data_IF_206566615442
#
_entry.id   IF_206566615442
#
_cell.length_a   1.000
_cell.length_b   1.000
_cell.length_c   1.000
_cell.angle_alpha   90.00
_cell.angle_beta   90.00
_cell.angle_gamma   90.00
#
_symmetry.space_group_name_H-M   'P 1'
#
loop_
_entity.id
_entity.type
_entity.pdbx_description
1 polymer ?
#
# COMPACT_ATOMS: atom_id res chain seq x y z
N UNK A 1 -21.41 28.47 -12.35
CA UNK A 1 -19.82 29.22 -12.15
C UNK A 1 -18.69 27.89 -11.83
N UNK A 2 -18.04 27.96 -12.55
CA UNK A 2 -17.18 26.52 -12.26
C UNK A 2 -15.89 26.99 -11.23
N UNK A 3 -16.01 26.56 -10.00
CA UNK A 3 -15.56 26.69 -9.23
C UNK A 3 -13.70 25.84 -9.21
N UNK A 4 -12.87 26.53 -10.00
CA UNK A 4 -11.33 26.40 -9.81
C UNK A 4 -11.07 25.00 -10.18
N UNK A 5 -11.93 24.22 -10.76
CA UNK A 5 -11.21 22.71 -12.31
C UNK A 5 -10.54 21.81 -11.47
N UNK A 6 -10.90 21.54 -10.13
CA UNK A 6 -10.16 19.73 -9.63
C UNK A 6 -11.75 19.25 -9.51
N UNK A 7 -11.54 18.17 -10.17
CA UNK A 7 -13.35 17.63 -10.37
C UNK A 7 -11.95 16.29 -9.83
N UNK A 8 -12.90 15.44 -8.70
CA UNK A 8 -13.62 15.80 -7.75
C UNK A 8 -13.38 16.45 -6.67
N UNK A 9 -14.25 16.77 -6.52
CA UNK A 9 -14.24 17.78 -4.93
C UNK A 9 -14.37 16.97 -3.67
N UNK A 10 -15.77 16.14 -3.90
CA UNK A 10 -16.29 15.42 -3.14
C UNK A 10 -16.39 14.09 -3.54
N UNK A 11 -16.27 13.07 -2.51
CA UNK A 11 -16.64 11.74 -2.79
C UNK A 11 -17.63 11.19 -3.54
N UNK A 12 -19.09 12.07 -3.26
CA UNK A 12 -20.07 12.10 -3.98
C UNK A 12 -19.74 12.56 -5.59
N UNK A 13 -19.24 13.22 -6.21
CA UNK A 13 -18.83 13.31 -7.35
C UNK A 13 -18.15 12.40 -8.04
N UNK A 14 -17.72 11.19 -7.65
CA UNK A 14 -17.41 10.10 -7.87
C UNK A 14 -18.28 8.92 -8.56
N UNK A 15 -19.69 9.40 -7.74
CA UNK A 15 -20.96 8.54 -8.03
C UNK A 15 -22.02 9.85 -8.33
N UNK A 16 -22.30 10.11 -9.48
CA UNK A 16 -23.53 11.03 -10.14
C UNK A 16 -24.65 10.65 -9.78
N UNK A 17 -24.64 8.75 -10.18
CA UNK A 17 -26.09 8.40 -9.85
C UNK A 17 -26.14 7.86 -8.28
N UNK A 18 -25.87 8.23 -7.33
CA UNK A 18 -25.30 7.46 -5.86
C UNK A 18 -24.32 6.04 -6.15
N UNK A 19 -23.75 5.73 -4.52
CA UNK A 19 -22.78 5.17 -4.52
C UNK A 19 -23.59 3.76 -4.86
N UNK A 20 -24.52 3.38 -4.23
CA UNK A 20 -25.36 2.26 -3.99
C UNK A 20 -25.46 1.73 -5.57
N UNK A 21 -26.04 2.35 -6.46
CA UNK A 21 -26.79 2.40 -8.08
C UNK A 21 -25.35 2.16 -8.73
N UNK A 22 -23.78 2.84 -8.57
CA UNK A 22 -22.72 2.80 -9.13
C UNK A 22 -22.08 1.22 -8.49
N UNK A 23 -22.69 1.04 -7.45
CA UNK A 23 -21.68 -0.65 -7.27
C UNK A 23 -22.91 -1.64 -7.75
N UNK A 24 -24.02 -1.06 -7.50
CA UNK A 24 -24.72 -2.78 -8.28
C UNK A 24 -24.56 -2.47 -10.33
N UNK A 25 -23.70 -1.59 -10.38
CA UNK A 25 -24.03 -0.79 -12.07
C UNK A 25 -22.55 -2.01 -12.25
N UNK A 26 -21.47 -1.56 -12.06
CA UNK A 26 -20.51 -1.64 -11.73
C UNK A 26 -19.71 -3.56 -11.59
N UNK A 27 -20.83 -4.12 -10.75
CA UNK A 27 -21.06 -5.98 -10.00
C UNK A 27 -22.22 -6.18 -11.30
N UNK A 28 -22.50 -5.36 -11.96
CA UNK A 28 -23.23 -6.65 -13.25
C UNK A 28 -22.64 -6.08 -14.06
N UNK A 29 -22.04 -5.08 -15.03
CA UNK A 29 -20.49 -4.96 -16.11
C UNK A 29 -20.02 -6.20 -15.79
N UNK A 30 -19.41 -6.59 -14.31
CA UNK A 30 -18.19 -7.97 -13.83
C UNK A 30 -18.59 -9.12 -14.54
N UNK A 31 -19.88 -9.46 -14.61
CA UNK A 31 -20.13 -10.47 -15.76
C UNK A 31 -19.97 -10.46 -17.02
N UNK A 32 -19.64 -9.46 -17.45
CA UNK A 32 -20.11 -8.84 -18.86
C UNK A 32 -17.91 -8.56 -19.75
N UNK A 33 -17.53 -7.94 -18.69
CA UNK A 33 -16.53 -7.10 -18.80
C UNK A 33 -15.23 -8.21 -18.62
N UNK A 34 -14.39 -7.85 -19.29
CA UNK A 34 -13.03 -8.50 -18.76
C UNK A 34 -12.27 -8.15 -17.64
N UNK A 35 -12.04 -8.89 -16.67
CA UNK A 35 -11.73 -8.75 -14.89
C UNK A 35 -10.46 -7.23 -15.03
N UNK A 36 -9.74 -7.35 -15.65
CA UNK A 36 -8.84 -6.13 -15.78
C UNK A 36 -9.30 -5.01 -15.53
N UNK A 37 -10.52 -4.53 -16.43
CA UNK A 37 -11.20 -3.28 -16.58
C UNK A 37 -11.89 -3.24 -15.39
N UNK A 38 -12.98 -4.16 -15.01
CA UNK A 38 -13.91 -4.04 -13.61
C UNK A 38 -12.30 -4.10 -12.28
N UNK A 39 -11.61 -4.40 -12.27
CA UNK A 39 -10.76 -4.96 -11.07
C UNK A 39 -10.10 -3.47 -10.93
N UNK A 40 -9.41 -3.07 -11.79
CA UNK A 40 -8.79 -1.53 -12.05
C UNK A 40 -9.78 -0.15 -11.69
N UNK A 41 -11.10 -0.85 -12.24
CA UNK A 41 -12.12 0.59 -11.86
C UNK A 41 -12.10 0.30 -10.14
N UNK A 42 -12.36 -1.10 -9.81
CA UNK A 42 -13.00 -0.94 -7.99
C UNK A 42 -11.84 -0.76 -7.49
N UNK A 43 -10.35 -1.05 -7.77
CA UNK A 43 -9.52 -0.72 -7.25
C UNK A 43 -9.30 1.14 -7.35
N UNK A 44 -9.52 1.58 -7.97
CA UNK A 44 -8.97 2.95 -8.15
C UNK A 44 -10.17 4.00 -7.16
N UNK A 45 -11.64 2.73 -7.32
CA UNK A 45 -12.69 3.53 -6.13
C UNK A 45 -12.59 3.25 -5.02
N UNK A 46 -11.83 1.77 -4.42
CA UNK A 46 -10.95 1.54 -2.98
C UNK A 46 -10.24 2.52 -2.54
N UNK A 47 -8.76 2.76 -3.56
CA UNK A 47 -8.33 3.77 -3.19
C UNK A 47 -9.07 5.23 -3.09
N UNK A 48 -8.93 5.82 -3.74
CA UNK A 48 -9.69 7.33 -3.67
C UNK A 48 -10.79 7.28 -2.41
N UNK A 49 -11.87 6.24 -2.09
CA UNK A 49 -12.85 6.41 -1.79
C UNK A 49 -12.97 4.62 -0.62
N UNK A 50 -12.13 4.19 -0.01
CA UNK A 50 -12.15 2.83 0.76
C UNK A 50 -13.57 2.65 1.48
N UNK A 51 -13.76 3.69 2.36
CA UNK A 51 -14.74 3.53 3.02
C UNK A 51 -15.94 3.63 2.43
N UNK A 52 -16.24 4.58 2.23
CA UNK A 52 -17.87 4.56 1.46
C UNK A 52 -17.74 3.07 0.42
N UNK A 53 -16.82 3.31 -0.57
CA UNK A 53 -16.79 1.94 -1.89
C UNK A 53 -17.22 0.48 -1.30
N UNK A 54 -16.32 0.43 -0.31
CA UNK A 54 -16.40 -0.82 0.59
C UNK A 54 -17.73 -1.19 1.31
N UNK A 55 -18.27 -0.21 1.82
CA UNK A 55 -19.61 -0.12 2.30
C UNK A 55 -20.67 -0.29 1.61
N UNK A 56 -20.60 0.27 0.51
CA UNK A 56 -21.85 0.05 -0.46
C UNK A 56 -21.53 -1.34 -1.24
N UNK A 57 -20.66 -1.75 -1.30
CA UNK A 57 -20.24 -3.26 -1.91
C UNK A 57 -20.76 -4.35 -1.01
N UNK A 58 -20.45 -3.94 0.76
CA UNK A 58 -20.81 -4.24 1.36
C UNK A 58 -22.72 -4.74 1.66
N UNK A 59 -23.62 -3.18 1.27
CA UNK A 59 -25.10 -3.46 1.42
C UNK A 59 -25.35 -3.42 -0.08
N UNK A 60 -24.61 -3.91 -1.00
CA UNK A 60 -25.41 -4.35 -2.48
C UNK A 60 -26.23 -5.17 -2.63
N UNK A 61 -27.40 -4.96 -3.49
CA UNK A 61 -27.97 -6.33 -3.83
C UNK A 61 -26.77 -7.77 -4.62
N UNK A 62 -25.94 -6.74 -5.13
CA UNK A 62 -24.64 -7.81 -6.24
C UNK A 62 -23.78 -8.65 -5.31
N UNK A 63 -23.59 -7.83 -3.79
CA UNK A 63 -22.68 -8.69 -2.83
C UNK A 63 -22.17 -10.02 -3.52
N UNK A 64 -23.21 -10.75 -3.26
CA UNK A 64 -22.85 -12.44 -3.28
C UNK A 64 -22.29 -12.71 -4.79
N UNK A 65 -22.53 -11.89 -6.05
CA UNK A 65 -22.33 -11.76 -7.38
C UNK A 65 -21.01 -11.72 -7.47
N UNK A 66 -20.57 -10.29 -6.62
CA UNK A 66 -19.44 -10.00 -6.84
C UNK A 66 -18.23 -10.77 -6.19
N UNK A 67 -19.00 -11.22 -4.82
CA UNK A 67 -17.87 -12.29 -4.13
C UNK A 67 -18.00 -13.43 -4.65
N UNK A 68 -18.97 -14.03 -5.25
CA UNK A 68 -18.43 -15.48 -5.75
C UNK A 68 -17.63 -15.05 -7.07
N UNK A 69 -18.13 -14.27 -7.89
CA UNK A 69 -16.62 -13.94 -8.95
C UNK A 69 -15.48 -13.64 -9.11
N UNK A 70 -14.98 -13.29 -8.01
CA UNK A 70 -13.60 -12.35 -7.24
C UNK A 70 -13.40 -14.06 -6.80
N UNK A 71 -13.58 -14.69 -5.99
CA UNK A 71 -13.51 -15.87 -5.44
C UNK A 71 -12.81 -17.13 -6.80
N UNK A 72 -14.56 -17.02 -7.38
CA UNK A 72 -13.82 -17.84 -8.88
C UNK A 72 -13.32 -17.34 -10.03
N UNK A 73 -12.64 -16.22 -9.84
CA UNK A 73 -11.61 -15.66 -10.81
C UNK A 73 -10.34 -15.92 -10.17
N UNK A 74 -10.10 -15.79 -8.95
CA UNK A 74 -8.65 -16.04 -8.12
C UNK A 74 -8.65 -17.75 -8.53
N UNK A 75 -9.14 -18.56 -8.07
CA UNK A 75 -9.73 -20.09 -8.39
C UNK A 75 -8.77 -19.93 -10.12
N UNK A 76 -9.57 -19.69 -10.48
CA UNK A 76 -9.17 -19.94 -12.39
C UNK A 76 -7.73 -19.50 -12.66
N UNK A 77 -7.71 -17.86 -11.97
CA UNK A 77 -6.27 -17.82 -12.39
C UNK A 77 -4.87 -18.66 -11.55
N UNK A 78 -5.02 -19.03 -10.19
CA UNK A 78 -4.14 -19.50 -9.74
C UNK A 78 -4.30 -21.06 -10.11
N UNK A 79 -5.42 -21.72 -10.50
CA UNK A 79 -5.01 -22.83 -11.23
C UNK A 79 -4.30 -22.94 -12.29
N UNK A 80 -4.84 -21.69 -12.93
CA UNK A 80 -3.96 -21.95 -14.61
C UNK A 80 -2.19 -21.60 -14.32
N UNK A 81 -1.73 -21.19 -13.31
CA UNK A 81 -0.37 -20.81 -12.25
C UNK A 81 0.13 -22.00 -12.14
N UNK A 82 -1.07 -22.76 -11.58
CA UNK A 82 -0.78 -24.03 -10.96
C UNK A 82 -0.04 -25.57 -12.54
N UNK A 83 -1.37 -25.21 -13.33
CA UNK A 83 -1.35 -26.19 -14.38
C UNK A 83 -0.20 -25.74 -15.40
N UNK A 84 -0.03 -24.85 -15.16
CA UNK A 84 0.86 -23.96 -16.44
C UNK A 84 2.72 -24.24 -16.58
N UNK A 85 3.14 -25.52 -16.38
CA UNK A 85 4.70 -25.27 -16.59
C UNK A 85 5.30 -24.11 -17.20
N UNK A 86 4.55 -23.23 -17.54
CA UNK A 86 4.56 -22.07 -17.98
C UNK A 86 5.81 -21.28 -17.16
N UNK A 87 6.91 -20.62 -18.32
CA UNK A 87 8.03 -19.86 -17.65
C UNK A 87 7.56 -18.60 -17.05
N UNK A 88 7.46 -18.63 -16.08
CA UNK A 88 7.17 -17.25 -14.91
C UNK A 88 7.67 -16.24 -15.61
N UNK A 89 8.88 -16.02 -15.69
CA UNK A 89 9.87 -14.88 -15.99
C UNK A 89 9.23 -13.89 -16.85
N UNK A 90 8.62 -15.05 -18.23
CA UNK A 90 8.27 -13.83 -19.18
C UNK A 90 6.95 -14.42 -19.81
N UNK A 91 5.93 -14.80 -19.16
CA UNK A 91 4.49 -14.49 -19.31
C UNK A 91 3.55 -13.28 -18.41
N UNK A 92 3.25 -13.00 -19.93
CA UNK A 92 2.88 -11.45 -19.37
C UNK A 92 1.26 -11.71 -18.74
N UNK A 93 0.83 -13.16 -18.89
CA UNK A 93 -0.34 -13.73 -17.98
C UNK A 93 0.11 -13.68 -16.57
N UNK A 94 0.88 -13.96 -16.50
CA UNK A 94 1.74 -14.19 -14.79
C UNK A 94 2.16 -12.54 -14.30
N UNK A 95 2.52 -11.74 -14.84
CA UNK A 95 2.28 -10.31 -14.49
C UNK A 95 1.19 -9.67 -14.69
N UNK A 96 0.29 -10.15 -15.34
CA UNK A 96 -1.30 -9.50 -15.18
C UNK A 96 -1.45 -10.04 -13.96
N UNK A 97 -1.72 -11.72 -13.98
CA UNK A 97 -1.98 -12.06 -12.76
C UNK A 97 -1.70 -11.33 -11.14
N UNK A 98 -0.73 -11.36 -11.40
CA UNK A 98 0.30 -10.68 -10.11
C UNK A 98 -0.74 -9.04 -9.75
N UNK A 99 -0.30 -8.31 -10.66
CA UNK A 99 -0.95 -6.96 -10.35
C UNK A 99 -2.66 -6.89 -9.94
N UNK A 100 -3.56 -7.55 -10.70
CA UNK A 100 -4.69 -8.02 -10.32
C UNK A 100 -4.96 -8.51 -9.20
N UNK A 101 -4.75 -9.45 -8.52
CA UNK A 101 -4.70 -10.22 -7.48
C UNK A 101 -4.19 -8.98 -6.45
N UNK A 102 -2.83 -8.66 -5.92
CA UNK A 102 -2.52 -8.09 -5.53
C UNK A 102 -2.90 -6.49 -5.63
N UNK A 103 -3.37 -6.10 -6.06
CA UNK A 103 -4.10 -4.52 -6.22
C UNK A 103 -5.68 -4.62 -5.50
N UNK A 104 -6.36 -5.17 -6.34
CA UNK A 104 -7.92 -5.72 -5.68
C UNK A 104 -8.08 -5.80 -4.23
N UNK A 105 -6.49 -6.80 -4.12
CA UNK A 105 -6.78 -7.30 -2.26
C UNK A 105 -5.78 -6.51 -1.53
N UNK A 106 -5.42 -6.19 -2.25
CA UNK A 106 -4.52 -5.18 -0.91
C UNK A 106 -5.37 -4.03 -0.58
N UNK A 107 -5.74 -3.30 -1.42
CA UNK A 107 -6.49 -2.24 -1.12
C UNK A 107 -7.87 -2.85 -0.12
N UNK A 108 -8.67 -4.03 -0.49
CA UNK A 108 -9.74 -5.04 0.53
C UNK A 108 -9.12 -4.79 1.92
N UNK A 109 -7.75 -5.11 2.24
CA UNK A 109 -7.19 -5.45 3.15
C UNK A 109 -7.15 -4.16 3.75
N UNK A 110 -6.13 -3.37 2.92
CA UNK A 110 -6.33 -1.99 3.59
C UNK A 110 -7.19 -1.34 4.10
N UNK A 111 -7.97 -0.93 3.76
CA UNK A 111 -9.65 -0.45 4.44
C UNK A 111 -9.85 -1.05 5.58
N UNK A 112 -9.16 -2.63 6.14
CA UNK A 112 -9.47 -3.29 7.35
C UNK A 112 -9.00 -2.69 8.59
N UNK A 113 -7.57 -1.99 8.19
CA UNK A 113 -6.53 -1.27 9.25
C UNK A 113 -7.33 -0.22 10.34
N UNK A 114 -8.06 -0.71 10.87
CA UNK A 114 -8.96 0.51 12.44
C UNK A 114 -9.98 0.30 12.12
N UNK A 115 -10.92 -0.84 11.69
CA UNK A 115 -12.71 -1.03 12.11
C UNK A 115 -13.29 -2.36 13.00
N UNK A 116 -13.83 -2.27 13.92
CA UNK A 116 -14.42 -2.43 14.64
C UNK A 116 -14.78 -4.01 14.61
N UNK A 117 -15.32 -4.60 13.31
CA UNK A 117 -15.53 -5.61 12.59
C UNK A 117 -14.98 -5.39 11.17
N UNK A 118 -14.48 -6.64 10.80
CA UNK A 118 -13.75 -6.44 9.30
C UNK A 118 -14.76 -6.13 7.72
N UNK A 119 -14.51 -5.25 7.52
CA UNK A 119 -15.96 -5.15 6.08
C UNK A 119 -15.68 -6.07 5.07
N UNK A 120 -14.35 -6.21 5.15
CA UNK A 120 -14.22 -7.94 4.21
C UNK A 120 -14.50 -9.31 4.88
N UNK A 121 -14.60 -9.36 5.72
CA UNK A 121 -15.72 -10.18 6.09
C UNK A 121 -17.23 -10.30 5.53
N UNK A 122 -17.57 -9.10 6.23
CA UNK A 122 -19.26 -9.15 5.59
C UNK A 122 -19.47 -8.78 3.92
N UNK A 123 -18.37 -8.67 3.39
CA UNK A 123 -18.30 -8.81 1.83
C UNK A 123 -18.69 -10.08 1.41
N UNK A 124 -18.07 -11.12 2.11
CA UNK A 124 -17.84 -12.55 1.89
C UNK A 124 -18.72 -13.74 2.53
N UNK A 125 -20.04 -12.69 3.40
CA UNK A 125 -20.83 -13.45 4.25
C UNK A 125 -21.20 -14.24 3.49
N UNK A 126 -21.61 -15.81 3.38
CA UNK A 126 -22.05 -16.76 2.69
C UNK A 126 -21.43 -17.09 1.37
N UNK A 127 -20.02 -16.36 1.09
CA UNK A 127 -19.03 -17.25 0.12
C UNK A 127 -17.86 -18.00 0.95
N UNK A 128 -18.08 -18.29 2.21
CA UNK A 128 -16.54 -18.57 2.85
C UNK A 128 -16.11 -19.85 2.05
N UNK A 129 -16.76 -20.90 2.15
CA UNK A 129 -16.37 -22.04 1.07
C UNK A 129 -15.51 -21.61 0.29
N UNK A 130 -16.03 -20.95 -0.97
CA UNK A 130 -15.55 -20.57 -2.14
C UNK A 130 -14.15 -19.55 -1.93
N UNK A 131 -14.21 -18.99 -0.85
CA UNK A 131 -12.98 -17.89 -0.56
C UNK A 131 -11.91 -18.75 0.58
N UNK A 132 -12.37 -19.89 0.86
CA UNK A 132 -11.30 -20.69 1.31
C UNK A 132 -10.43 -21.34 0.79
N UNK A 133 -11.43 -22.12 -0.30
CA UNK A 133 -10.69 -22.42 -1.88
C UNK A 133 -9.95 -21.48 -2.64
N UNK A 134 -10.80 -20.41 -2.90
CA UNK A 134 -9.60 -19.06 -3.00
C UNK A 134 -8.49 -19.17 -2.40
N UNK A 135 -8.10 -18.78 -0.72
CA UNK A 135 -7.02 -18.74 -0.28
C UNK A 135 -6.21 -19.88 -0.71
N UNK A 136 -6.49 -21.58 -0.50
CA UNK A 136 -5.69 -22.45 -0.57
C UNK A 136 -4.87 -22.57 -2.26
N UNK A 137 -5.86 -21.99 -2.96
CA UNK A 137 -5.00 -22.28 -4.49
C UNK A 137 -3.90 -20.93 -4.10
N UNK A 138 -4.66 -19.84 -3.66
CA UNK A 138 -3.31 -18.46 -3.35
C UNK A 138 -2.18 -19.15 -2.60
N UNK A 139 -2.86 -20.02 -1.66
CA UNK A 139 -1.29 -20.60 -0.23
C UNK A 139 -0.53 -21.35 -1.10
N UNK A 140 -1.09 -22.47 -2.30
CA UNK A 140 0.10 -22.97 -3.29
C UNK A 140 0.88 -22.52 -4.21
N UNK A 141 0.00 -21.42 -4.76
CA UNK A 141 0.81 -20.20 -5.98
C UNK A 141 1.68 -19.98 -4.97
N UNK A 142 1.49 -19.23 -4.05
CA UNK A 142 2.90 -18.76 -3.08
C UNK A 142 4.03 -19.40 -2.47
N UNK A 143 3.59 -20.89 -2.71
CA UNK A 143 4.51 -21.57 -2.33
C UNK A 143 5.54 -22.02 -3.68
N UNK A 144 5.22 -21.52 -4.43
CA UNK A 144 5.71 -21.73 -5.98
C UNK A 144 7.10 -21.03 -5.78
N UNK A 145 8.21 -21.66 -6.22
CA UNK A 145 9.77 -21.64 -6.57
C UNK A 145 9.69 -20.26 -7.52
N UNK A 146 9.15 -19.39 -8.38
CA UNK A 146 9.43 -18.54 -9.16
C UNK A 146 7.95 -17.82 -8.92
N UNK A 147 7.30 -17.65 -7.95
CA UNK A 147 6.41 -16.48 -7.43
C UNK A 147 6.77 -15.32 -6.34
N UNK A 148 6.40 -14.34 -6.15
CA UNK A 148 6.39 -13.42 -5.05
C UNK A 148 5.36 -14.37 -3.62
N UNK A 149 6.10 -15.07 -3.33
CA UNK A 149 5.96 -15.99 -2.46
C UNK A 149 4.82 -15.30 -0.97
N UNK A 150 5.78 -14.63 -0.71
CA UNK A 150 5.31 -13.73 0.52
C UNK A 150 3.99 -12.95 0.15
N UNK A 151 4.00 -12.39 -0.58
CA UNK A 151 2.58 -11.24 -1.02
C UNK A 151 1.73 -12.26 -1.30
N UNK A 152 1.79 -13.58 -2.17
CA UNK A 152 0.41 -13.77 -2.24
C UNK A 152 0.24 -14.93 -1.11
N UNK A 153 0.97 -15.21 -0.46
CA UNK A 153 0.70 -16.27 1.19
C UNK A 153 0.34 -15.53 1.91
N UNK A 154 0.91 -13.96 2.04
CA UNK A 154 0.28 -13.19 3.37
C UNK A 154 -1.49 -12.57 2.63
N UNK A 155 -1.94 -12.82 1.27
CA UNK A 155 -3.00 -12.58 1.10
C UNK A 155 -3.59 -13.85 1.20
N UNK A 156 -2.97 -15.02 0.49
CA UNK A 156 -3.96 -16.39 1.03
C UNK A 156 -4.13 -16.41 2.76
N UNK A 157 -3.20 -15.99 3.61
CA UNK A 157 -3.58 -15.96 5.27
C UNK A 157 -5.01 -15.33 5.74
N UNK A 158 -4.43 -13.52 4.76
CA UNK A 158 -5.93 -12.87 5.32
C UNK A 158 -7.25 -13.04 4.59
N UNK A 159 -7.05 -13.54 3.55
CA UNK A 159 -8.67 -14.91 2.91
C UNK A 159 -8.94 -15.71 3.97
N UNK A 160 -7.85 -16.61 4.29
CA UNK A 160 -7.88 -17.34 5.69
C UNK A 160 -8.55 -17.20 6.38
N UNK A 161 -8.16 -15.81 6.99
CA UNK A 161 -8.89 -15.03 8.45
C UNK A 161 -10.60 -14.66 7.90
N UNK A 162 -11.03 -14.20 7.14
CA UNK A 162 -12.16 -14.15 6.95
C UNK A 162 -13.70 -15.44 6.72
N UNK A 163 -12.74 -16.20 6.14
CA UNK A 163 -13.52 -17.96 6.25
C UNK A 163 -13.39 -18.01 7.89
N UNK A 164 -12.85 -17.80 8.55
CA UNK A 164 -12.40 -18.66 10.13
C UNK A 164 -13.80 -17.62 11.17
N UNK A 165 -14.48 -18.50 11.71
CA UNK A 165 -15.63 -17.88 12.84
C UNK A 165 -14.82 -17.13 13.87
N UNK A 166 -15.71 -15.75 13.95
CA UNK A 166 -14.09 -14.74 15.55
C UNK A 166 -14.02 -15.82 16.20
N UNK A 167 -12.53 -16.18 16.90
CA UNK A 167 -12.24 -17.40 17.68
C UNK A 167 -12.60 -15.82 19.29
N UNK A 168 -13.35 -16.81 20.07
CA UNK A 168 -14.40 -15.99 20.98
C UNK A 168 -12.84 -15.26 22.07
N UNK A 169 -11.87 -16.18 21.98
CA UNK A 169 -10.45 -15.39 22.54
C UNK A 169 -9.27 -16.19 21.92
N UNK A 170 -8.90 -15.51 21.60
CA UNK A 170 -7.22 -16.41 20.85
C UNK A 170 -6.32 -15.53 21.59
N UNK A 171 -5.24 -15.47 22.19
CA UNK A 171 -3.75 -14.81 22.52
C UNK A 171 -3.27 -14.20 21.42
N UNK A 172 -3.14 -12.98 21.53
CA UNK A 172 -2.43 -12.31 20.26
C UNK A 172 -1.13 -13.41 19.25
N UNK A 173 -1.68 -13.16 17.94
CA UNK A 173 -0.98 -13.56 17.06
C UNK A 173 0.31 -13.88 17.40
N UNK A 174 1.22 -15.28 17.19
CA UNK A 174 2.40 -15.16 17.19
C UNK A 174 3.07 -14.13 16.12
N UNK A 175 3.94 -13.05 16.53
CA UNK A 175 4.60 -12.06 15.81
C UNK A 175 5.14 -12.85 14.59
N UNK A 176 4.70 -12.99 13.36
CA UNK A 176 5.10 -13.65 12.36
C UNK A 176 6.63 -13.03 12.28
N UNK A 177 7.92 -14.00 12.33
CA UNK A 177 9.47 -13.37 12.35
C UNK A 177 9.18 -12.21 10.95
N UNK A 178 9.79 -11.16 11.78
CA UNK A 178 11.06 -10.15 10.55
C UNK A 178 9.89 -9.38 10.14
N UNK A 179 9.69 -7.85 10.58
CA UNK A 179 9.52 -6.94 9.73
C UNK A 179 9.89 -6.41 8.47
N UNK A 180 11.38 -6.99 8.39
CA UNK A 180 11.92 -6.53 7.28
C UNK A 180 11.86 -6.62 5.30
N UNK A 181 10.69 -7.11 5.48
CA UNK A 181 10.68 -7.52 4.23
C UNK A 181 9.69 -6.83 3.31
N UNK A 182 9.40 -5.51 3.69
CA UNK A 182 7.78 -4.92 3.53
C UNK A 182 8.47 -4.50 1.82
N UNK A 183 10.19 -3.85 1.65
CA UNK A 183 10.53 -3.60 0.52
C UNK A 183 10.35 -4.83 -0.71
N UNK A 184 10.41 -5.50 -0.35
CA UNK A 184 10.78 -6.46 -1.66
C UNK A 184 9.09 -6.94 -2.06
N UNK A 185 8.02 -6.27 -1.08
CA UNK A 185 6.46 -6.15 -1.53
C UNK A 185 5.85 -5.12 -2.79
N UNK A 186 6.79 -4.33 -2.33
CA UNK A 186 7.08 -3.09 -3.19
C UNK A 186 8.20 -2.86 -4.55
N UNK A 187 9.12 -3.42 -4.58
CA UNK A 187 9.96 -4.03 -5.77
C UNK A 187 9.03 -4.98 -6.56
N UNK A 188 7.95 -5.74 -6.48
CA UNK A 188 7.69 -6.58 -7.24
C UNK A 188 6.22 -6.17 -7.65
N UNK A 189 5.43 -5.57 -7.67
CA UNK A 189 4.02 -4.83 -7.90
C UNK A 189 4.21 -4.38 -9.23
N UNK A 190 3.52 -5.68 -9.77
CA UNK A 190 3.44 -5.42 -11.77
C UNK A 190 2.61 -4.06 -11.77
N UNK A 191 3.01 -2.72 -12.31
CA UNK A 191 2.66 -1.83 -12.97
C UNK A 191 2.76 -0.62 -11.65
N UNK A 192 2.84 -0.89 -10.34
CA UNK A 192 3.39 0.63 -9.69
C UNK A 192 4.63 1.02 -10.35
N UNK A 193 4.50 1.92 -11.04
CA UNK A 193 5.81 2.56 -11.71
C UNK A 193 6.96 3.23 -10.57
N UNK A 194 8.10 2.57 -10.56
CA UNK A 194 9.39 3.00 -9.37
C UNK A 194 9.02 4.40 -9.29
N UNK A 195 8.65 5.31 -10.03
CA UNK A 195 8.41 6.79 -9.76
C UNK A 195 7.38 6.50 -8.65
N UNK A 196 6.12 6.26 -8.70
CA UNK A 196 5.17 5.87 -7.43
C UNK A 196 5.60 5.28 -6.34
N UNK A 197 5.88 4.19 -6.48
CA UNK A 197 7.38 3.78 -5.40
C UNK A 197 7.66 4.72 -4.27
N UNK A 198 8.64 4.90 -5.05
CA UNK A 198 9.54 6.29 -4.62
C UNK A 198 8.96 8.02 -4.46
N UNK A 199 7.16 7.84 -5.11
CA UNK A 199 6.99 9.08 -4.39
C UNK A 199 6.07 8.69 -2.42
N UNK A 200 5.59 7.14 -2.56
CA UNK A 200 4.72 6.72 -1.67
C UNK A 200 5.93 6.99 -0.31
N UNK A 201 7.39 6.61 -0.62
CA UNK A 201 8.02 6.64 0.44
C UNK A 201 8.71 7.97 0.58
N UNK A 202 8.79 8.43 -0.34
CA UNK A 202 8.86 10.36 0.35
C UNK A 202 8.07 10.77 0.82
N UNK A 203 6.68 10.50 0.42
CA UNK A 203 5.35 10.73 1.10
C UNK A 203 5.53 10.62 2.97
N UNK A 204 6.00 9.35 2.96
CA UNK A 204 6.30 8.59 4.79
C UNK A 204 7.16 9.30 5.44
N UNK A 205 8.59 9.52 4.58
CA UNK A 205 9.30 10.81 4.77
C UNK A 205 8.84 11.75 5.29
N UNK A 206 8.06 12.82 4.43
CA UNK A 206 7.67 13.51 4.61
C UNK A 206 6.10 14.03 5.67
N UNK A 207 5.24 13.05 5.64
CA UNK A 207 4.62 13.13 6.85
C UNK A 207 4.85 13.42 8.37
N UNK A 208 6.33 13.33 8.36
CA UNK A 208 6.83 12.93 9.39
C UNK A 208 7.41 11.79 10.05
N UNK A 209 8.49 11.58 9.71
CA UNK A 209 9.74 10.91 10.57
C UNK A 209 9.56 11.46 11.66
N UNK A 210 8.69 10.98 12.52
CA UNK A 210 8.32 12.04 13.83
C UNK A 210 9.77 12.12 14.87
N UNK A 211 11.05 11.72 13.88
CA UNK A 211 12.14 11.35 14.86
C UNK A 211 12.91 11.83 14.00
N UNK A 212 14.04 11.92 14.61
CA UNK A 212 15.67 12.29 14.62
C UNK A 212 16.20 11.21 13.80
N UNK A 213 16.78 11.60 12.35
CA UNK A 213 17.18 10.68 11.19
C UNK A 213 18.25 9.77 11.90
N UNK A 214 19.12 10.59 12.90
CA UNK A 214 20.38 10.15 13.42
C UNK A 214 20.47 8.66 14.37
N UNK A 215 20.34 7.33 13.76
CA UNK A 215 20.28 6.00 14.47
C UNK A 215 20.89 5.94 15.99
N UNK A 216 21.42 7.06 15.85
CA UNK A 216 21.85 7.01 17.97
C UNK A 216 20.75 7.91 18.51
N UNK A 217 19.90 8.33 17.96
CA UNK A 217 18.85 9.35 18.74
C UNK A 217 17.51 8.87 18.54
N UNK A 218 16.53 8.56 19.90
CA UNK A 218 15.26 7.91 19.94
C UNK A 218 14.30 9.26 19.85
N UNK A 219 15.07 10.49 19.59
CA UNK A 219 14.27 11.44 20.47
C UNK A 219 12.80 11.36 18.90
N UNK A 220 11.51 11.96 19.96
CA UNK A 220 10.24 12.41 18.85
C UNK A 220 9.98 13.28 18.71
N UNK A 221 9.43 14.28 17.68
CA UNK A 221 9.35 15.80 17.72
C UNK A 221 8.11 15.91 18.91
N UNK A 222 7.51 14.77 18.15
CA UNK A 222 5.92 14.96 19.50
C UNK A 222 6.08 14.94 20.91
N UNK A 223 7.02 14.61 21.43
CA UNK A 223 7.42 13.95 23.12
C UNK A 223 8.14 14.94 23.36
N UNK A 224 8.75 15.55 22.80
CA UNK A 224 10.07 16.85 23.44
C UNK A 224 9.42 18.11 23.14
N UNK A 225 8.33 18.97 22.42
CA UNK A 225 7.64 20.05 21.94
C UNK A 225 8.52 20.82 20.61
N UNK A 226 9.69 20.03 20.61
CA UNK A 226 10.90 20.95 19.91
C UNK A 226 10.74 20.26 17.96
N UNK A 227 10.52 21.00 17.74
CA UNK A 227 10.10 20.97 15.85
C UNK A 227 11.52 20.48 15.21
N UNK A 228 11.43 19.18 14.53
CA UNK A 228 12.78 18.65 14.00
C UNK A 228 13.09 19.63 12.84
N UNK A 229 14.50 19.68 12.72
CA UNK A 229 15.16 20.80 11.78
C UNK A 229 15.41 20.07 10.83
N UNK A 230 14.88 20.28 9.38
CA UNK A 230 15.26 19.53 7.77
C UNK A 230 16.74 19.86 7.54
N UNK A 231 17.34 18.71 7.24
CA UNK A 231 18.31 18.88 6.30
C UNK A 231 18.31 20.60 5.47
N UNK A 232 19.11 21.29 5.92
CA UNK A 232 19.09 22.40 4.83
C UNK A 232 19.42 22.12 3.27
N UNK A 233 20.23 20.94 3.13
CA UNK A 233 20.28 20.37 1.47
C UNK A 233 19.61 20.03 0.86
N UNK A 234 18.92 18.58 1.35
CA UNK A 234 18.14 17.44 0.73
C UNK A 234 16.51 18.09 1.50
N UNK A 235 16.48 19.12 2.09
CA UNK A 235 14.78 18.96 2.64
C UNK A 235 14.31 17.61 3.23
N UNK A 236 14.73 16.52 2.68
CA UNK A 236 14.05 15.12 3.53
C UNK A 236 14.23 14.96 4.97
N UNK A 237 15.92 14.72 5.34
CA UNK A 237 16.03 14.09 6.69
C UNK A 237 15.97 15.22 7.61
N UNK A 238 15.15 14.94 8.76
CA UNK A 238 15.18 15.40 10.39
C UNK A 238 15.77 15.38 11.31
N UNK A 239 16.40 15.90 12.09
CA UNK A 239 17.32 16.40 13.12
C UNK A 239 16.68 17.10 14.39
N UNK A 240 16.79 16.41 15.30
CA UNK A 240 16.44 17.12 16.65
C UNK A 240 17.51 18.45 17.11
N UNK A 241 18.61 18.18 16.34
CA UNK A 241 19.68 19.16 17.05
C UNK A 241 20.61 18.37 15.31
N UNK A 242 22.11 19.71 15.55
CA UNK A 242 23.33 19.87 14.45
C UNK A 242 23.70 18.54 14.70
N UNK A 243 23.97 18.25 16.16
CA UNK A 243 25.18 17.38 16.70
C UNK A 243 24.71 16.10 16.06
N UNK A 244 22.88 16.01 16.02
CA UNK A 244 22.79 14.26 15.43
C UNK A 244 22.48 14.70 13.84
N UNK A 245 22.70 15.50 12.69
CA UNK A 245 22.85 15.97 11.72
C UNK A 245 24.66 15.34 11.56
N UNK A 246 25.13 15.77 12.29
CA UNK A 246 26.71 15.79 11.95
C UNK A 246 27.26 13.99 12.28
N UNK A 247 26.53 13.56 13.06
CA UNK A 247 26.70 12.11 13.11
C UNK A 247 26.21 11.38 11.83
N UNK A 248 25.01 11.65 11.58
CA UNK A 248 24.27 11.18 10.67
C UNK A 248 24.91 11.37 9.54
N UNK A 249 25.64 12.00 9.07
CA UNK A 249 26.59 12.70 7.92
C UNK A 249 27.35 12.02 7.90
N UNK A 250 28.47 11.83 8.81
CA UNK A 250 29.37 10.94 9.01
C UNK A 250 29.22 9.16 9.37
N UNK A 251 28.28 8.74 9.68
CA UNK A 251 27.64 7.73 9.97
C UNK A 251 28.94 5.93 9.45
N UNK A 252 28.92 5.38 9.90
CA UNK A 252 29.81 4.62 8.82
C UNK A 252 29.07 3.00 7.98
N UNK A 253 28.05 3.20 8.38
CA UNK A 253 27.01 2.19 8.08
C UNK A 253 26.13 2.71 6.41
N UNK A 254 25.46 4.27 7.17
CA UNK A 254 24.51 4.74 6.39
C UNK A 254 24.81 6.43 6.43
N UNK A 255 25.88 6.88 5.89
CA UNK A 255 26.59 8.30 5.70
C UNK A 255 25.44 9.42 5.06
N UNK A 256 24.63 9.93 5.42
CA UNK A 256 23.36 10.57 4.86
C UNK A 256 24.11 11.53 4.04
N UNK A 257 25.27 12.26 3.73
CA UNK A 257 26.26 12.91 3.05
C UNK A 257 26.25 12.12 1.46
N UNK A 258 25.89 10.74 1.33
CA UNK A 258 26.26 10.31 -0.15
C UNK A 258 24.70 10.00 -0.43
N UNK A 259 23.64 9.81 -0.05
CA UNK A 259 22.16 10.27 -0.04
C UNK A 259 22.25 11.79 -0.20
N UNK A 260 22.80 12.41 0.22
CA UNK A 260 22.10 13.88 0.42
C UNK A 260 22.44 14.59 -0.74
N UNK A 261 23.28 14.12 -1.72
CA UNK A 261 23.44 14.85 -2.76
C UNK A 261 22.17 14.43 -3.91
N UNK A 262 22.10 13.24 -3.84
CA UNK A 262 20.77 12.32 -4.46
C UNK A 262 19.55 13.16 -4.17
N UNK A 263 19.64 13.25 -3.56
CA UNK A 263 18.38 13.67 -2.77
C UNK A 263 17.99 15.13 -2.99
N UNK A 264 19.12 15.88 -3.26
CA UNK A 264 18.83 17.01 -3.38
C UNK A 264 18.81 17.40 -4.82
N UNK A 265 19.35 16.45 -5.87
CA UNK A 265 19.40 16.46 -7.34
C UNK A 265 17.67 16.30 -7.35
N UNK A 266 17.39 15.39 -6.58
CA UNK A 266 15.88 15.10 -6.75
C UNK A 266 14.94 15.89 -6.28
N UNK A 267 15.00 16.70 -5.22
CA UNK A 267 14.24 17.60 -4.82
C UNK A 267 13.96 19.14 -5.87
N UNK A 268 15.34 18.88 -6.48
CA UNK A 268 15.21 20.09 -7.49
C UNK A 268 14.12 19.77 -8.68
N UNK A 269 14.14 18.69 -9.10
CA UNK A 269 13.38 18.67 -10.30
C UNK A 269 11.99 18.27 -10.25
N UNK A 270 11.81 17.68 -8.42
CA UNK A 270 10.14 18.13 -8.11
C UNK A 270 10.37 17.89 -6.55
N UNK A 271 9.96 19.04 -6.08
CA UNK A 271 9.60 19.54 -4.25
C UNK A 271 8.96 18.51 -3.76
N UNK A 272 10.20 18.09 -2.60
CA UNK A 272 9.69 17.04 -1.97
C UNK A 272 8.47 17.60 -0.99
N UNK A 273 8.29 18.59 -1.39
CA UNK A 273 6.55 19.40 -0.50
C UNK A 273 5.50 18.61 -1.54
N UNK A 274 5.25 18.60 -2.91
CA UNK A 274 4.88 18.27 -3.57
C UNK A 274 3.89 17.63 -3.91
N UNK A 275 2.54 17.01 -4.09
CA UNK A 275 1.69 15.76 -4.52
C UNK A 275 2.30 14.41 -4.63
N UNK A 276 1.94 13.54 -4.23
CA UNK A 276 2.85 12.26 -4.84
C UNK A 276 2.47 12.01 -6.48
N UNK A 277 1.44 12.25 -6.59
CA UNK A 277 1.12 11.96 -7.92
C UNK A 277 1.77 12.74 -8.82
N UNK A 278 1.93 14.09 -8.54
CA UNK A 278 2.89 15.23 -9.76
C UNK A 278 4.28 14.87 -9.19
N UNK A 279 4.86 14.56 -8.40
CA UNK A 279 6.18 13.96 -8.26
C UNK A 279 6.75 12.65 -9.06
N UNK A 280 5.89 12.03 -9.16
CA UNK A 280 5.93 10.44 -10.11
C UNK A 280 5.86 11.02 -11.53
N UNK A 281 5.45 12.01 -11.87
CA UNK A 281 4.78 12.14 -13.05
C UNK A 281 6.49 13.25 -13.65
N UNK A 282 6.59 14.18 -12.77
CA UNK A 282 8.00 14.77 -12.89
C UNK A 282 8.75 14.04 -12.99
N UNK A 283 8.99 13.09 -12.36
CA UNK A 283 10.32 12.61 -12.08
C UNK A 283 10.58 11.80 -13.70
N UNK A 284 9.51 11.22 -13.91
CA UNK A 284 9.25 10.48 -15.63
C UNK A 284 9.12 11.62 -16.67
N UNK A 285 8.88 12.14 -16.41
CA UNK A 285 8.88 13.35 -17.47
C UNK A 285 10.93 14.07 -17.66
N UNK A 286 11.76 14.18 -16.48
CA UNK A 286 12.69 14.15 -16.12
C UNK A 286 13.78 13.37 -16.59
N UNK A 287 13.08 11.83 -16.72
CA UNK A 287 14.12 10.49 -17.11
C UNK A 287 14.97 10.83 -16.10
N UNK A 288 14.65 10.63 -14.71
CA UNK A 288 15.47 10.32 -13.62
C UNK A 288 15.61 8.84 -13.66
N UNK A 289 16.51 8.67 -13.75
CA UNK A 289 17.17 7.17 -13.55
C UNK A 289 16.91 6.19 -12.36
N UNK A 290 16.27 5.39 -12.49
CA UNK A 290 16.08 4.44 -11.68
C UNK A 290 17.05 4.02 -10.71
N UNK A 291 18.05 3.91 -11.05
CA UNK A 291 18.99 3.71 -9.90
C UNK A 291 19.23 4.61 -9.02
N UNK A 292 19.24 5.82 -9.08
CA UNK A 292 19.01 6.77 -8.33
C UNK A 292 18.14 6.79 -7.69
N UNK A 293 16.68 6.16 -7.90
CA UNK A 293 15.83 6.13 -6.76
C UNK A 293 16.18 5.13 -5.71
N UNK A 294 16.74 4.26 -6.53
CA UNK A 294 16.61 2.43 -5.47
C UNK A 294 17.85 3.04 -4.71
N UNK A 295 18.59 3.65 -4.76
CA UNK A 295 19.83 4.32 -3.90
C UNK A 295 19.21 5.26 -2.95
N UNK A 296 18.30 6.35 -3.18
CA UNK A 296 17.62 7.07 -2.42
C UNK A 296 16.89 6.25 -1.13
N UNK A 297 16.11 5.47 -1.67
CA UNK A 297 15.20 4.32 -0.88
C UNK A 297 15.84 3.45 -0.02
N UNK A 298 17.11 3.00 -0.55
CA UNK A 298 18.13 2.21 0.53
C UNK A 298 18.80 2.66 1.65
N UNK A 299 18.84 4.31 1.79
CA UNK A 299 19.19 5.49 2.69
C UNK A 299 18.00 5.59 3.52
N UNK A 300 16.60 6.17 2.71
CA UNK A 300 15.52 6.38 3.82
C UNK A 300 14.92 4.84 4.56
N UNK A 301 15.43 3.77 3.92
CA UNK A 301 14.81 2.71 4.70
C UNK A 301 15.52 1.72 5.95
N UNK A 302 16.88 2.29 6.13
CA UNK A 302 17.41 2.42 7.11
C UNK A 302 16.87 2.78 8.25
N UNK A 303 16.48 4.18 7.87
CA UNK A 303 16.20 5.20 9.08
C UNK A 303 14.65 4.37 9.44
N UNK A 304 13.67 4.09 8.72
CA UNK A 304 12.31 3.36 8.63
C UNK A 304 12.47 2.23 9.17
N UNK A 305 13.58 1.18 9.05
CA UNK A 305 13.67 -0.28 9.39
C UNK A 305 14.01 -0.61 11.15
N UNK A 306 15.18 0.65 11.58
CA UNK A 306 15.52 0.27 12.99
C UNK A 306 15.23 0.34 14.66
N UNK A 307 13.75 0.40 14.16
CA UNK A 307 13.05 0.17 14.79
C UNK A 307 11.76 -1.12 14.82
N UNK A 308 11.43 -1.53 16.16
CA UNK A 308 10.07 -2.43 16.05
C UNK A 308 8.70 -1.30 16.76
N UNK A 309 8.14 -0.93 15.90
CA UNK A 309 6.66 -0.53 15.72
C UNK A 309 5.86 -1.26 16.82
N UNK A 310 6.02 -1.00 18.09
CA UNK A 310 4.72 -1.56 18.61
C UNK A 310 3.38 -0.74 17.93
N UNK A 311 1.76 -1.15 17.63
CA UNK A 311 0.92 -0.93 17.20
C UNK A 311 0.10 0.49 17.66
N UNK A 312 0.60 0.38 19.02
CA UNK A 312 -0.33 1.92 19.86
C UNK A 312 0.66 3.13 19.78
N UNK A 313 1.74 3.08 18.83
CA UNK A 313 2.86 4.59 18.52
C UNK A 313 2.25 4.55 17.13
N UNK A 314 1.92 3.69 16.20
CA UNK A 314 1.31 4.20 14.52
C UNK A 314 -0.12 5.07 15.09
N UNK A 315 -0.93 4.31 15.76
CA UNK A 315 -2.26 5.49 16.09
C UNK A 315 -1.94 6.00 16.43
N UNK A 316 -1.15 6.93 17.73
CA UNK A 316 -1.00 8.32 17.79
C UNK A 316 -0.06 9.16 17.22
N UNK A 317 0.11 8.80 15.93
CA UNK A 317 1.14 9.94 15.19
C UNK A 317 -0.03 10.49 14.32
N UNK A 318 -1.29 8.97 13.66
CA UNK A 318 -1.88 9.51 12.72
C UNK A 318 -3.50 10.19 13.64
N UNK A 319 -3.86 9.71 14.76
CA UNK A 319 -5.33 10.02 15.18
C UNK A 319 -5.23 11.81 15.71
N UNK A 320 -3.85 12.19 15.87
CA UNK A 320 -4.10 13.91 16.29
C UNK A 320 -3.85 14.49 15.17
N UNK A 321 -3.56 14.58 14.23
CA UNK A 321 -4.12 14.87 12.91
C UNK A 321 -4.89 15.38 12.14
N UNK A 322 -6.35 14.95 12.95
CA UNK A 322 -7.56 15.07 12.50
C UNK A 322 -8.50 15.65 13.81
N UNK A 323 -7.81 16.13 14.83
CA UNK A 323 -8.51 16.88 15.97
C UNK A 323 -7.96 18.46 15.79
N UNK A 324 -7.25 18.89 14.90
CA UNK A 324 -7.04 20.36 14.67
C UNK A 324 -7.42 20.98 13.13
N UNK A 325 -8.72 20.87 12.81
CA UNK A 325 -9.32 21.56 11.79
C UNK A 325 -10.70 21.84 12.25
#
# INVERSE_FOLDING_TARGET
MATDGTWPAHCQDLFPHGLARTMDSIVSWWKFIDMPVCSEFIGALLTVAPKPTLSALVQSSSRQTFASTLCKRLQEMGQKVLDERVNWENSTQALSFRAHVIEMVSELTLVERGQSRPLTRALFDGCETQLGLSANILALVGRHPLGHSDVIAALAMELGRCTRPPSPVLPSAPQTRSRSQLPHIYSSLPGSDAYELFSAVMENARGGLPRCASRACRVVGKETGTRLQKCGRCGVFRYCSRQCQKHHWSDVSNPHKDGCALMQKLNAIASFDAIPVTLASRYRSAAVDLTDMVEVLSQVKQVVDDEPWELEDYRRVYMVGLKSK
#
